data_IF_227550272108
#
_entry.id   IF_227550272108
#
_cell.length_a   1.000
_cell.length_b   1.000
_cell.length_c   1.000
_cell.angle_alpha   90.00
_cell.angle_beta   90.00
_cell.angle_gamma   90.00
#
_symmetry.space_group_name_H-M   'P 1'
#
loop_
_entity.id
_entity.type
_entity.pdbx_description
1 polymer ?
#
# COMPACT_ATOMS: atom_id res chain seq x y z
N UNK A 1 -45.63 -25.21 -25.51
CA UNK A 1 -44.29 -25.66 -25.39
C UNK A 1 -43.54 -24.13 -24.66
N UNK A 2 -42.91 -23.82 -23.81
CA UNK A 2 -42.50 -22.72 -23.27
C UNK A 2 -40.49 -22.81 -23.77
N UNK A 3 -39.86 -22.23 -23.98
CA UNK A 3 -38.39 -22.47 -24.48
C UNK A 3 -38.06 -22.39 -23.04
N UNK A 4 -37.07 -22.74 -23.14
CA UNK A 4 -35.74 -22.40 -21.72
C UNK A 4 -34.76 -21.43 -22.16
N UNK A 5 -35.27 -20.02 -21.32
CA UNK A 5 -34.48 -19.54 -20.47
C UNK A 5 -33.28 -19.99 -20.74
N UNK A 6 -31.87 -19.61 -21.44
CA UNK A 6 -30.59 -19.71 -21.28
C UNK A 6 -29.78 -18.67 -20.23
N UNK A 7 -29.80 -19.59 -19.20
CA UNK A 7 -29.02 -18.63 -18.12
C UNK A 7 -27.68 -18.21 -18.18
N UNK A 8 -27.56 -17.19 -19.06
CA UNK A 8 -26.16 -16.45 -18.89
C UNK A 8 -25.68 -16.89 -17.55
N UNK A 9 -25.05 -17.15 -17.31
CA UNK A 9 -23.11 -17.52 -16.18
C UNK A 9 -23.08 -16.48 -16.74
N UNK A 10 -22.85 -15.50 -15.79
CA UNK A 10 -21.88 -14.64 -15.32
C UNK A 10 -20.51 -15.24 -14.95
N UNK A 11 -19.27 -14.68 -15.84
CA UNK A 11 -18.05 -15.07 -15.50
C UNK A 11 -18.09 -15.18 -13.97
N UNK A 12 -17.32 -15.97 -13.36
CA UNK A 12 -16.69 -15.73 -12.36
C UNK A 12 -15.76 -15.02 -12.11
N UNK A 13 -16.00 -13.45 -11.51
CA UNK A 13 -14.94 -12.45 -11.03
C UNK A 13 -13.72 -13.04 -10.56
N UNK A 14 -12.61 -13.03 -10.84
CA UNK A 14 -11.38 -13.63 -9.46
C UNK A 14 -11.20 -12.64 -8.82
N UNK A 15 -11.50 -13.29 -7.35
CA UNK A 15 -11.36 -12.47 -6.18
C UNK A 15 -9.92 -11.76 -6.12
N UNK A 16 -9.86 -10.39 -6.01
CA UNK A 16 -8.35 -9.99 -5.85
C UNK A 16 -7.42 -10.48 -4.44
N UNK A 17 -6.52 -11.26 -4.93
CA UNK A 17 -5.36 -11.74 -3.69
C UNK A 17 -5.36 -10.14 -2.66
N UNK A 18 -4.83 -10.13 -1.19
CA UNK A 18 -4.40 -9.28 -0.81
C UNK A 18 -3.95 -9.59 0.89
N UNK A 19 -2.25 -8.92 0.73
CA UNK A 19 -2.35 -8.88 2.19
C UNK A 19 -2.44 -7.85 2.68
N UNK A 20 -2.43 -7.98 4.08
CA UNK A 20 -1.91 -6.69 4.90
C UNK A 20 -1.39 -7.39 5.87
N UNK A 21 -0.49 -6.29 6.19
CA UNK A 21 0.66 -6.51 7.35
C UNK A 21 0.70 -5.35 8.20
N UNK A 22 0.07 -5.69 9.61
CA UNK A 22 0.46 -4.78 10.34
C UNK A 22 0.39 -4.92 11.75
N UNK A 23 1.56 -3.74 12.32
CA UNK A 23 2.26 -4.35 13.73
C UNK A 23 0.88 -4.56 14.75
N UNK A 24 1.37 -4.82 16.27
CA UNK A 24 0.93 -5.22 17.36
C UNK A 24 1.68 -4.47 18.53
N UNK A 25 1.80 -3.73 19.04
CA UNK A 25 3.07 -3.52 20.54
C UNK A 25 2.30 -4.27 21.57
N UNK A 26 3.37 -4.62 22.35
CA UNK A 26 3.14 -5.27 23.46
C UNK A 26 4.20 -4.21 24.44
N UNK A 27 3.34 -3.91 25.92
CA UNK A 27 4.08 -2.59 26.75
C UNK A 27 5.29 -2.99 26.93
N UNK A 28 6.27 -2.47 26.82
CA UNK A 28 7.74 -2.77 27.20
C UNK A 28 8.32 -1.47 27.91
N UNK A 29 8.62 -1.08 29.28
CA UNK A 29 9.47 -0.13 29.40
C UNK A 29 10.96 -0.89 29.20
N UNK A 30 11.93 0.09 28.82
CA UNK A 30 13.32 0.05 29.03
C UNK A 30 13.57 -0.24 27.63
N UNK A 31 15.08 0.47 26.99
CA UNK A 31 15.98 0.94 26.09
C UNK A 31 15.56 0.59 24.95
N UNK A 32 15.78 2.42 24.13
CA UNK A 32 16.35 2.67 23.02
C UNK A 32 18.17 1.95 23.00
N UNK A 33 18.31 1.14 21.84
CA UNK A 33 19.28 1.22 21.04
C UNK A 33 19.43 1.21 19.96
N UNK A 34 20.66 2.35 20.03
CA UNK A 34 20.54 3.20 18.21
C UNK A 34 21.61 1.70 17.83
N UNK A 35 21.56 1.51 16.53
CA UNK A 35 22.22 0.87 16.20
C UNK A 35 23.36 1.48 14.95
N UNK A 36 24.52 1.36 14.36
CA UNK A 36 25.56 1.73 14.01
C UNK A 36 25.23 1.85 11.98
N UNK A 37 25.41 2.64 11.37
CA UNK A 37 25.57 2.79 10.04
C UNK A 37 26.67 1.93 9.94
N UNK A 38 27.48 1.01 8.65
CA UNK A 38 28.45 0.75 7.69
C UNK A 38 27.91 0.52 6.38
N UNK A 39 28.64 1.67 5.61
CA UNK A 39 28.86 1.69 4.37
C UNK A 39 29.10 0.72 3.39
N UNK A 40 28.40 1.22 2.20
CA UNK A 40 28.79 0.76 0.91
C UNK A 40 28.93 -0.44 0.08
N UNK A 41 28.40 -0.19 -0.75
CA UNK A 41 27.87 -0.80 -2.64
C UNK A 41 27.79 0.92 -3.25
N UNK A 42 28.50 0.18 -4.14
CA UNK A 42 28.30 1.59 -5.40
C UNK A 42 26.95 1.50 -6.18
N UNK A 43 26.23 2.80 -5.78
CA UNK A 43 25.29 3.34 -5.96
C UNK A 43 25.88 4.52 -7.19
N UNK A 44 25.12 4.29 -8.22
CA UNK A 44 25.81 5.75 -9.24
C UNK A 44 24.99 6.93 -8.66
N UNK A 45 25.89 7.76 -8.06
CA UNK A 45 24.84 8.92 -7.37
C UNK A 45 25.10 10.03 -8.29
N UNK A 46 23.74 9.86 -9.06
CA UNK A 46 23.29 10.78 -9.81
C UNK A 46 21.97 11.68 -8.86
N UNK A 47 21.69 12.94 -9.10
CA UNK A 47 20.62 13.73 -8.25
C UNK A 47 19.69 12.57 -8.29
N UNK A 48 18.97 12.90 -7.43
CA UNK A 48 17.61 12.48 -6.58
C UNK A 48 16.52 13.01 -7.19
N UNK A 49 16.42 13.15 -9.39
CA UNK A 49 15.56 13.95 -9.64
C UNK A 49 14.54 13.07 -11.17
N UNK A 50 15.20 11.40 -10.30
CA UNK A 50 14.46 10.23 -10.97
C UNK A 50 12.80 10.15 -10.45
N UNK A 51 11.78 10.22 -11.50
CA UNK A 51 10.36 9.97 -10.24
C UNK A 51 10.10 8.58 -10.02
N UNK A 52 10.78 8.06 -10.32
CA UNK A 52 10.91 5.79 -10.63
C UNK A 52 12.34 5.21 -10.56
N UNK A 53 12.61 4.92 -9.07
CA UNK A 53 13.84 3.63 -9.24
C UNK A 53 13.37 2.39 -9.82
N UNK A 54 14.00 2.07 -10.35
CA UNK A 54 14.01 0.26 -11.01
C UNK A 54 14.29 -0.44 -11.19
N UNK A 55 14.13 -1.44 -9.90
CA UNK A 55 15.58 -2.52 -10.39
C UNK A 55 14.93 -3.54 -11.42
N UNK A 56 15.86 -4.14 -12.00
CA UNK A 56 15.44 -5.04 -13.49
C UNK A 56 15.83 -6.33 -13.05
N UNK A 57 15.18 -7.51 -13.38
CA UNK A 57 15.12 -9.05 -12.58
C UNK A 57 16.72 -9.55 -13.77
N UNK A 58 17.43 -10.21 -13.06
CA UNK A 58 18.53 -10.39 -13.56
C UNK A 58 18.16 -11.84 -15.05
N UNK A 59 16.92 -12.83 -14.61
CA UNK A 59 16.68 -13.06 -15.99
C UNK A 59 15.13 -12.84 -16.22
N UNK A 60 14.70 -13.44 -17.23
CA UNK A 60 13.36 -13.41 -18.22
C UNK A 60 12.16 -12.32 -17.26
N UNK A 61 12.07 -11.01 -17.71
CA UNK A 61 10.77 -10.06 -16.93
C UNK A 61 9.66 -11.30 -16.77
N UNK A 62 9.21 -11.60 -15.42
CA UNK A 62 7.50 -12.53 -15.87
C UNK A 62 6.63 -11.52 -14.77
N UNK A 63 7.24 -11.13 -13.72
CA UNK A 63 6.32 -10.16 -13.14
C UNK A 63 7.08 -8.88 -12.50
N UNK A 64 5.90 -7.99 -12.35
CA UNK A 64 6.23 -6.36 -11.88
C UNK A 64 5.59 -5.86 -10.64
N UNK A 65 6.18 -5.57 -9.27
CA UNK A 65 6.04 -4.97 -8.17
C UNK A 65 6.38 -3.79 -8.69
N UNK A 66 5.08 -2.96 -8.40
CA UNK A 66 5.21 -1.48 -7.79
C UNK A 66 5.27 -1.47 -6.16
N UNK A 67 6.23 -0.73 -5.82
CA UNK A 67 6.39 -0.82 -4.15
C UNK A 67 6.44 0.55 -3.69
N UNK A 68 5.26 1.27 -2.82
CA UNK A 68 5.42 2.87 -2.44
C UNK A 68 6.11 3.19 -1.42
N UNK A 69 6.93 3.81 -1.42
CA UNK A 69 7.74 3.98 -0.04
C UNK A 69 6.75 4.76 1.23
N UNK A 70 7.55 4.82 2.46
CA UNK A 70 6.41 5.97 3.11
C UNK A 70 6.93 7.22 3.29
N UNK A 71 6.06 8.27 4.43
CA UNK A 71 6.70 10.06 4.35
C UNK A 71 7.91 10.29 4.78
N UNK A 72 8.46 10.99 4.63
CA UNK A 72 9.64 11.31 4.74
C UNK A 72 10.91 10.54 4.34
N UNK A 73 10.71 9.29 3.58
CA UNK A 73 11.54 8.69 2.67
C UNK A 73 11.69 8.99 1.11
N UNK A 74 12.70 8.47 0.79
CA UNK A 74 12.58 8.63 -1.01
C UNK A 74 12.60 7.08 -1.22
N UNK A 75 12.05 6.96 -3.15
CA UNK A 75 12.15 5.76 -3.52
C UNK A 75 13.43 4.93 -3.25
N UNK A 76 14.64 5.72 -3.58
CA UNK A 76 15.80 4.77 -3.46
C UNK A 76 16.17 4.24 -1.96
N UNK A 77 16.09 4.98 -1.19
CA UNK A 77 16.37 4.54 0.25
C UNK A 77 15.36 3.60 0.65
N UNK A 78 14.07 3.78 0.63
CA UNK A 78 13.04 2.59 0.74
C UNK A 78 13.81 1.17 -0.12
N UNK A 79 13.97 1.46 -1.19
CA UNK A 79 14.24 0.19 -1.96
C UNK A 79 15.50 -0.53 -1.70
N UNK A 80 16.30 0.27 -1.12
CA UNK A 80 17.88 -0.29 -0.41
C UNK A 80 18.01 -0.72 1.04
N UNK A 81 17.16 -0.24 2.07
CA UNK A 81 16.26 -0.72 2.78
C UNK A 81 15.69 -2.45 2.90
N UNK A 82 14.71 -2.37 1.52
CA UNK A 82 13.79 -3.37 1.79
C UNK A 82 14.55 -4.29 0.90
N UNK A 83 15.55 -4.57 0.25
CA UNK A 83 16.38 -5.06 0.00
C UNK A 83 17.46 -6.15 0.28
N UNK A 84 18.22 -4.94 1.92
CA UNK A 84 18.73 -5.72 2.83
C UNK A 84 17.73 -6.60 3.39
N UNK A 85 16.39 -6.70 3.33
CA UNK A 85 15.60 -7.84 3.85
C UNK A 85 15.72 -8.75 3.64
N UNK A 86 16.03 -10.20 4.84
CA UNK A 86 16.57 -11.13 4.98
C UNK A 86 14.73 -12.29 5.19
N UNK A 87 14.50 -13.34 4.27
CA UNK A 87 13.40 -14.31 4.83
C UNK A 87 14.30 -15.23 5.37
N UNK A 88 13.68 -15.73 6.54
CA UNK A 88 14.47 -17.23 7.57
C UNK A 88 15.31 -17.96 7.35
N UNK A 89 15.33 -18.20 5.91
CA UNK A 89 16.45 -18.93 4.89
C UNK A 89 17.92 -17.97 4.74
N UNK A 90 17.20 -16.90 5.36
CA UNK A 90 18.66 -16.15 4.84
C UNK A 90 18.68 -15.26 3.03
N UNK A 91 17.49 -16.26 2.31
CA UNK A 91 17.66 -15.25 0.82
C UNK A 91 16.76 -14.03 1.26
N UNK A 92 17.35 -13.38 0.38
CA UNK A 92 16.53 -11.47 -0.42
C UNK A 92 15.88 -12.43 -1.08
N UNK A 93 14.65 -10.88 -0.54
CA UNK A 93 13.46 -11.35 -1.91
C UNK A 93 13.70 -11.64 -3.63
N UNK A 94 14.84 -10.75 -3.79
CA UNK A 94 15.39 -10.76 -5.39
C UNK A 94 16.31 -11.71 -5.79
N UNK A 95 16.54 -12.74 -4.39
CA UNK A 95 17.32 -13.77 -4.80
C UNK A 95 15.85 -15.18 -4.62
N UNK A 96 14.92 -14.76 -4.18
CA UNK A 96 13.92 -15.86 -4.39
C UNK A 96 13.19 -15.94 -5.80
N UNK A 97 12.87 -14.45 -5.81
CA UNK A 97 12.27 -13.72 -7.30
C UNK A 97 12.99 -12.99 -8.19
N UNK A 98 13.87 -14.22 -8.69
CA UNK A 98 14.86 -13.56 -9.86
C UNK A 98 14.40 -13.29 -11.22
N UNK A 99 12.82 -13.25 -11.13
CA UNK A 99 12.46 -13.16 -12.68
C UNK A 99 11.17 -11.64 -12.12
N UNK A 100 11.51 -11.40 -10.94
CA UNK A 100 10.34 -9.77 -10.90
C UNK A 100 11.19 -8.77 -11.46
N UNK A 101 10.88 -8.07 -11.86
CA UNK A 101 10.73 -6.27 -12.08
C UNK A 101 10.31 -5.30 -10.40
N UNK A 102 10.93 -4.71 -9.98
CA UNK A 102 10.87 -3.64 -9.07
C UNK A 102 10.88 -2.69 -9.37
N UNK A 103 9.99 -1.72 -9.04
CA UNK A 103 9.40 -0.58 -9.24
C UNK A 103 8.71 0.24 -8.15
N UNK A 104 10.06 1.61 -7.50
CA UNK A 104 9.46 2.25 -6.24
C UNK A 104 9.36 3.52 -7.39
N UNK A 105 7.98 4.11 -7.55
CA UNK A 105 7.72 5.42 -7.79
C UNK A 105 8.38 6.21 -6.60
N UNK A 106 8.65 7.93 -6.67
CA UNK A 106 9.27 8.44 -5.64
C UNK A 106 7.51 9.53 -5.56
N UNK A 107 7.51 9.68 -4.24
CA UNK A 107 6.23 10.74 -3.59
C UNK A 107 6.56 12.51 -4.33
N UNK A 108 7.94 12.54 -4.49
CA UNK A 108 8.14 13.97 -4.39
C UNK A 108 8.09 14.66 -3.32
N UNK A 109 8.37 16.25 -3.13
CA UNK A 109 8.06 16.63 -1.93
C UNK A 109 7.24 17.85 -2.31
N UNK A 110 6.55 17.93 -1.18
CA UNK A 110 5.37 18.55 -0.82
C UNK A 110 5.44 19.20 0.69
N UNK A 111 4.79 20.76 0.59
CA UNK A 111 4.92 21.12 2.04
C UNK A 111 4.28 20.41 3.25
N UNK A 112 4.05 20.55 4.41
CA UNK A 112 3.34 19.71 4.92
C UNK A 112 2.61 20.92 5.44
N UNK A 113 1.10 21.34 5.85
CA UNK A 113 0.56 21.98 6.15
C UNK A 113 1.20 22.46 7.75
N UNK A 114 1.22 21.33 8.78
CA UNK A 114 1.23 21.01 10.08
C UNK A 114 2.84 21.42 10.39
N UNK A 115 3.82 21.38 9.53
CA UNK A 115 5.09 21.36 10.20
C UNK A 115 5.58 22.48 9.26
N UNK A 116 5.27 23.60 8.23
CA UNK A 116 5.36 24.69 7.52
C UNK A 116 6.87 24.35 6.50
N UNK A 117 6.93 22.56 6.16
CA UNK A 117 8.37 22.68 5.80
C UNK A 117 8.04 21.82 4.28
N UNK A 118 9.07 21.48 3.61
CA UNK A 118 9.06 20.39 2.61
C UNK A 118 9.40 19.40 3.17
N UNK A 119 8.60 18.08 2.93
CA UNK A 119 8.46 16.83 3.18
C UNK A 119 8.08 15.54 1.91
N UNK A 120 8.82 14.60 1.86
CA UNK A 120 8.69 13.51 0.65
C UNK A 120 7.17 13.12 1.05
N UNK A 121 6.44 13.46 0.93
CA UNK A 121 4.97 13.23 0.80
C UNK A 121 4.13 12.80 -0.36
N UNK A 122 3.49 11.69 -0.40
CA UNK A 122 1.95 10.99 -0.96
C UNK A 122 0.81 12.56 -1.52
N UNK A 123 0.43 12.96 -0.11
CA UNK A 123 -0.16 13.31 0.10
C UNK A 123 -0.08 14.55 1.79
N UNK A 124 -0.76 15.71 1.24
CA UNK A 124 -0.39 16.87 2.93
C UNK A 124 -1.48 15.60 3.90
N UNK A 125 -1.05 16.08 5.20
CA UNK A 125 -1.68 15.05 6.44
C UNK A 125 -1.74 15.63 7.61
N UNK A 126 -2.27 16.02 8.19
CA UNK A 126 -2.13 16.48 9.73
C UNK A 126 -1.20 15.93 11.07
N UNK A 127 -1.98 14.73 10.43
CA UNK A 127 -1.97 13.45 11.87
C UNK A 127 -1.47 11.92 10.92
N UNK A 128 -0.69 10.96 11.19
CA UNK A 128 -0.63 9.84 10.67
C UNK A 128 -0.92 9.02 11.40
N UNK A 129 -1.44 9.15 13.10
CA UNK A 129 -2.18 8.71 14.24
C UNK A 129 -3.41 8.53 13.96
N UNK A 130 -3.79 9.96 13.93
CA UNK A 130 -5.27 9.98 13.59
C UNK A 130 -5.59 11.06 12.28
N UNK A 131 -5.53 9.89 11.25
CA UNK A 131 -6.01 10.27 9.62
C UNK A 131 -7.01 11.38 8.87
N UNK A 132 -7.82 11.25 9.87
CA UNK A 132 -9.17 11.69 9.90
C UNK A 132 -9.47 13.18 10.24
N UNK A 133 -8.30 13.38 10.53
CA UNK A 133 -7.94 15.20 11.39
C UNK A 133 -7.23 15.64 10.10
N UNK A 134 -8.31 16.83 9.74
CA UNK A 134 -8.32 17.80 8.59
C UNK A 134 -7.88 17.13 7.37
N UNK A 135 -8.62 15.83 6.82
CA UNK A 135 -8.73 14.97 6.07
C UNK A 135 -8.59 15.60 4.69
N UNK A 136 -9.65 17.16 4.45
CA UNK A 136 -9.74 17.68 3.48
C UNK A 136 -7.45 17.88 2.81
N UNK A 137 -6.93 18.47 3.79
CA UNK A 137 -5.36 18.65 3.43
C UNK A 137 -5.28 17.31 1.87
N UNK A 138 -5.63 16.34 2.33
CA UNK A 138 -5.12 14.92 1.68
C UNK A 138 -5.68 14.81 0.28
N UNK A 139 -6.78 15.58 0.22
CA UNK A 139 -7.79 15.44 -1.47
C UNK A 139 -6.64 15.52 -2.29
N UNK A 140 -6.14 16.93 -2.66
CA UNK A 140 -5.00 17.05 -3.99
C UNK A 140 -3.91 16.52 -4.11
N UNK A 141 -3.15 16.14 -3.03
CA UNK A 141 -1.71 15.13 -3.02
C UNK A 141 -2.15 13.43 -3.63
N UNK A 142 -3.89 13.81 -3.05
CA UNK A 142 -3.68 11.79 -3.03
C UNK A 142 -4.15 11.56 -4.13
N UNK A 143 -5.05 12.26 -4.71
CA UNK A 143 -5.73 12.40 -6.62
C UNK A 143 -4.43 12.87 -7.29
N UNK A 144 -3.46 13.73 -7.01
CA UNK A 144 -2.06 13.66 -8.00
C UNK A 144 -1.74 12.47 -7.91
N UNK A 145 -1.50 11.90 -7.02
CA UNK A 145 -0.21 10.30 -6.41
C UNK A 145 -1.12 9.09 -7.18
N UNK A 146 -2.46 9.00 -6.32
CA UNK A 146 -3.12 8.50 -7.62
C UNK A 146 -3.04 8.07 -8.98
N UNK A 147 -3.39 9.35 -9.43
CA UNK A 147 -3.36 9.28 -11.51
C UNK A 147 -1.88 9.20 -12.00
N UNK A 148 -0.54 10.16 -10.82
CA UNK A 148 1.08 8.90 -10.82
C UNK A 148 0.87 7.58 -11.09
N UNK A 149 0.19 7.35 -9.81
CA UNK A 149 1.01 5.46 -9.73
C UNK A 149 -0.50 4.93 -10.84
N UNK A 150 -1.79 4.72 -11.50
CA UNK A 150 -2.41 5.02 -12.20
C UNK A 150 -1.56 4.86 -13.96
N UNK A 151 -0.48 5.94 -13.86
CA UNK A 151 -0.25 5.67 -14.91
C UNK A 151 0.87 4.97 -15.10
N UNK A 152 2.21 4.67 -14.21
CA UNK A 152 3.04 3.68 -13.46
C UNK A 152 2.25 2.06 -13.41
N UNK A 153 1.35 1.77 -13.13
CA UNK A 153 0.67 0.58 -13.32
C UNK A 153 0.16 0.50 -14.91
N UNK A 154 0.13 1.47 -15.87
CA UNK A 154 -0.48 1.17 -16.75
C UNK A 154 0.94 1.25 -18.10
N UNK A 155 2.04 1.39 -17.53
CA UNK A 155 3.42 1.51 -18.32
C UNK A 155 3.63 -0.01 -17.81
N UNK A 156 3.97 -0.13 -16.86
CA UNK A 156 3.92 -2.03 -16.52
C UNK A 156 3.25 -2.76 -17.19
N UNK A 157 1.98 -2.46 -17.23
CA UNK A 157 0.79 -3.32 -17.69
C UNK A 157 1.38 -3.72 -19.51
N UNK A 158 2.39 -2.54 -20.36
CA UNK A 158 2.54 -2.68 -21.90
C UNK A 158 3.77 -4.26 -21.59
N UNK A 159 4.41 -4.08 -20.68
CA UNK A 159 5.40 -5.04 -20.24
C UNK A 159 5.08 -6.42 -20.15
N UNK A 160 4.38 -6.45 -19.03
CA UNK A 160 3.30 -7.56 -18.63
C UNK A 160 2.36 -7.96 -18.30
N UNK A 161 1.14 -8.64 -18.59
CA UNK A 161 -0.50 -8.70 -18.41
C UNK A 161 -0.60 -7.91 -16.63
N UNK A 162 -1.65 -7.44 -16.77
CA UNK A 162 -1.97 -6.88 -15.71
C UNK A 162 -2.23 -8.09 -14.66
N UNK A 163 -2.41 -9.35 -14.69
CA UNK A 163 -2.42 -10.29 -14.01
C UNK A 163 -1.29 -10.78 -13.35
N UNK A 164 0.26 -10.37 -13.84
CA UNK A 164 1.40 -10.43 -13.25
C UNK A 164 1.97 -8.86 -12.34
N UNK A 165 0.83 -8.13 -12.53
CA UNK A 165 1.31 -6.87 -11.61
C UNK A 165 0.89 -6.78 -9.77
N UNK A 166 1.72 -6.38 -8.78
CA UNK A 166 1.44 -7.01 -7.68
C UNK A 166 1.61 -5.29 -7.50
N UNK A 167 0.71 -4.66 -6.92
CA UNK A 167 0.94 -3.60 -6.43
C UNK A 167 0.83 -3.08 -4.49
N UNK A 168 1.97 -2.35 -4.39
CA UNK A 168 1.92 -2.44 -2.46
C UNK A 168 2.33 -0.70 -2.23
N UNK A 169 2.42 -1.10 -1.03
CA UNK A 169 3.25 0.09 -0.05
C UNK A 169 3.65 0.20 1.70
N UNK A 170 4.48 0.82 1.67
CA UNK A 170 4.56 0.72 3.44
C UNK A 170 3.70 2.09 3.68
N UNK A 171 3.15 2.25 5.05
CA UNK A 171 2.87 3.81 5.63
C UNK A 171 1.93 4.56 4.74
N UNK A 172 2.13 5.75 4.46
CA UNK A 172 1.43 6.35 3.47
C UNK A 172 1.56 6.24 2.35
N UNK A 173 3.03 5.17 1.80
CA UNK A 173 2.70 4.54 0.57
C UNK A 173 1.72 3.59 0.27
N UNK A 174 1.15 2.67 1.44
CA UNK A 174 0.50 2.35 1.76
C UNK A 174 -1.22 2.75 1.29
N UNK A 175 -1.26 3.73 1.93
CA UNK A 175 -2.88 4.31 1.81
C UNK A 175 -2.84 5.07 0.38
N UNK A 176 -1.63 5.01 -0.25
CA UNK A 176 -1.90 5.67 -1.79
C UNK A 176 -1.86 4.86 -2.35
N UNK A 177 -1.56 3.47 -2.48
CA UNK A 177 -1.38 2.34 -2.99
C UNK A 177 -2.90 1.51 -2.81
N UNK A 178 -3.01 1.70 -1.84
CA UNK A 178 -4.43 0.73 -1.96
C UNK A 178 -6.00 1.85 -2.69
N UNK A 179 -5.64 3.31 -2.45
CA UNK A 179 -6.75 4.33 -3.44
C UNK A 179 -6.59 4.13 -4.92
N UNK A 180 -5.07 3.77 -5.33
CA UNK A 180 -4.83 3.28 -6.87
C UNK A 180 -5.95 2.20 -7.45
N UNK A 181 -5.31 1.39 -6.19
CA UNK A 181 -6.23 -0.26 -6.44
C UNK A 181 -7.44 -0.04 -6.90
N UNK A 182 -7.90 0.66 -6.28
CA UNK A 182 -9.66 1.25 -5.61
C UNK A 182 -10.34 2.20 -7.20
N UNK A 183 -9.22 2.69 -7.76
CA UNK A 183 -9.45 3.54 -8.92
C UNK A 183 -9.11 2.93 -10.13
N UNK A 184 -8.20 1.98 -9.82
CA UNK A 184 -7.77 0.96 -11.36
C UNK A 184 -9.10 0.32 -11.95
N UNK A 185 -9.31 -0.03 -12.86
CA UNK A 185 -10.26 -0.62 -13.87
C UNK A 185 -10.16 -2.03 -13.68
N UNK A 186 -8.72 -2.43 -13.69
CA UNK A 186 -8.46 -3.81 -14.24
C UNK A 186 -7.94 -4.57 -12.93
N UNK A 187 -8.10 -5.99 -12.79
CA UNK A 187 -7.81 -6.52 -11.89
C UNK A 187 -6.33 -6.79 -12.27
N UNK A 188 -5.32 -6.53 -10.73
CA UNK A 188 -4.09 -7.03 -10.93
C UNK A 188 -3.52 -8.10 -10.08
N UNK A 189 -2.51 -8.96 -10.15
CA UNK A 189 -2.58 -9.97 -9.55
C UNK A 189 -2.73 -10.12 -7.67
N UNK A 190 -2.28 -9.24 -7.43
CA UNK A 190 -2.38 -8.96 -6.05
C UNK A 190 -1.90 -7.11 -5.48
N UNK A 191 -2.49 -7.47 -3.77
CA UNK A 191 -2.18 -5.93 -3.20
C UNK A 191 -1.21 -6.50 -1.80
N UNK A 192 -0.04 -5.73 -1.63
CA UNK A 192 0.76 -5.86 -0.27
C UNK A 192 0.95 -4.64 0.16
N UNK A 193 0.10 -4.58 1.73
CA UNK A 193 0.32 -3.43 2.23
C UNK A 193 1.20 -3.79 3.73
N UNK A 194 1.84 -2.65 4.41
CA UNK A 194 2.75 -2.73 5.61
C UNK A 194 2.23 -1.28 6.23
N UNK A 195 2.07 -2.00 7.72
CA UNK A 195 1.60 -0.63 7.87
C UNK A 195 0.88 0.87 7.76
N UNK A 196 -0.33 0.38 6.85
CA UNK A 196 -1.14 1.02 6.36
C UNK A 196 -2.22 1.52 7.17
N UNK A 197 -2.89 2.82 6.80
CA UNK A 197 -4.25 2.74 6.87
C UNK A 197 -5.18 2.99 5.19
N UNK A 198 -6.58 3.25 5.45
CA UNK A 198 -7.20 3.29 4.23
C UNK A 198 -7.83 5.19 4.92
N UNK A 199 -7.44 6.13 3.90
CA UNK A 199 -7.56 7.18 3.32
C UNK A 199 -9.14 7.52 3.50
N UNK A 200 -10.23 8.59 4.13
CA UNK A 200 -11.39 8.72 4.01
C UNK A 200 -12.46 7.44 4.24
N UNK A 201 -11.67 6.39 5.19
CA UNK A 201 -12.99 5.24 5.76
C UNK A 201 -13.77 5.58 6.19
N UNK A 202 -14.37 6.43 6.82
CA UNK A 202 -15.80 6.92 7.10
C UNK A 202 -16.66 6.90 5.65
N UNK A 203 -15.97 8.01 4.70
CA UNK A 203 -17.11 8.02 3.60
C UNK A 203 -16.96 6.39 2.79
N UNK A 204 -15.73 5.76 2.75
CA UNK A 204 -15.72 4.62 2.07
C UNK A 204 -16.86 3.50 2.49
N UNK A 205 -16.68 3.36 4.19
CA UNK A 205 -17.81 2.10 4.87
C UNK A 205 -19.19 3.00 4.67
N UNK A 206 -19.78 4.12 4.56
CA UNK A 206 -20.65 4.62 4.07
C UNK A 206 -21.22 4.10 2.65
N UNK A 207 -20.24 4.46 1.78
CA UNK A 207 -20.42 3.94 0.11
C UNK A 207 -20.73 2.32 0.42
N UNK A 208 -20.03 1.61 0.75
CA UNK A 208 -20.10 -0.26 0.88
C UNK A 208 -21.03 -0.21 1.68
N UNK A 209 -21.48 0.28 2.56
CA UNK A 209 -22.76 -0.42 3.80
C UNK A 209 -24.53 0.22 2.70
N UNK A 210 -24.06 1.25 1.79
CA UNK A 210 -25.33 1.49 1.64
C UNK A 210 -25.71 0.44 0.53
N UNK A 211 -26.67 -0.32 0.27
CA UNK A 211 -26.95 -1.24 -0.74
C UNK A 211 -28.08 -0.89 -1.71
N UNK A 212 -27.89 -0.08 -2.08
CA UNK A 212 -28.47 0.96 -3.30
C UNK A 212 -27.60 1.57 -4.16
N UNK A 213 -26.09 1.12 -3.82
CA UNK A 213 -25.18 1.57 -5.08
C UNK A 213 -24.78 0.66 -5.59
N UNK A 214 -25.27 1.02 -6.86
CA UNK A 214 -24.61 -0.01 -7.90
C UNK A 214 -23.55 0.17 -8.48
N UNK A 215 -22.72 0.63 -8.20
CA UNK A 215 -21.20 0.60 -8.15
C UNK A 215 -20.77 1.54 -7.23
N UNK A 216 -19.89 0.78 -6.09
CA UNK A 216 -19.69 1.31 -5.07
C UNK A 216 -18.32 2.24 -5.09
N UNK A 217 -17.24 1.58 -6.60
CA UNK A 217 -16.47 1.32 -6.73
C UNK A 217 -16.50 3.41 -7.90
N UNK A 218 -17.24 3.42 -8.42
CA UNK A 218 -17.31 4.52 -8.86
C UNK A 218 -17.58 6.34 -8.15
N UNK A 219 -18.19 5.52 -6.77
CA UNK A 219 -18.71 6.56 -5.60
C UNK A 219 -17.42 6.81 -5.21
N UNK A 220 -16.53 5.44 -4.79
CA UNK A 220 -15.14 6.01 -4.09
C UNK A 220 -14.26 6.87 -5.13
N UNK A 221 -14.42 6.68 -6.40
CA UNK A 221 -13.60 7.28 -7.30
C UNK A 221 -14.15 8.73 -6.89
N UNK A 222 -15.12 8.95 -6.98
CA UNK A 222 -16.19 10.38 -7.09
C UNK A 222 -15.51 11.32 -5.79
N UNK A 223 -14.81 10.65 -4.73
CA UNK A 223 -14.34 11.02 -3.15
C UNK A 223 -13.58 12.24 -3.37
N UNK A 224 -12.51 11.37 -4.07
CA UNK A 224 -11.07 12.68 -4.31
C UNK A 224 -11.76 13.76 -5.52
N UNK A 225 -13.31 14.02 -5.98
CA UNK A 225 -13.40 15.31 -6.64
C UNK A 225 -14.39 15.68 -5.89
N UNK A 226 -15.45 15.28 -5.22
CA UNK A 226 -16.06 16.00 -4.47
C UNK A 226 -16.23 16.55 -2.95
N UNK A 227 -15.45 16.40 -2.42
CA UNK A 227 -14.68 16.42 -0.84
C UNK A 227 -14.29 18.31 -1.50
N UNK A 228 -16.11 18.96 -0.96
CA UNK A 228 -15.85 20.07 -0.85
C UNK A 228 -16.79 20.47 0.36
N UNK A 229 -16.56 20.51 1.41
CA UNK A 229 -17.37 20.67 2.78
C UNK A 229 -17.85 19.20 3.28
N UNK A 230 -17.15 18.48 4.27
CA UNK A 230 -18.24 17.81 5.21
C UNK A 230 -17.54 17.26 6.66
N UNK A 231 -18.54 18.01 7.19
CA UNK A 231 -17.96 18.16 8.93
C UNK A 231 -17.22 16.69 9.62
N UNK A 232 -16.49 16.75 10.35
CA UNK A 232 -15.48 15.46 11.19
C UNK A 232 -16.13 15.52 12.46
N UNK A 233 -16.18 14.85 12.97
CA UNK A 233 -17.05 14.45 14.69
C UNK A 233 -15.63 13.26 15.22
N UNK A 234 -14.46 13.84 15.76
CA UNK A 234 -13.64 12.93 16.39
C UNK A 234 -14.11 12.57 17.68
N UNK A 235 -13.67 11.42 18.50
CA UNK A 235 -13.87 10.80 19.65
C UNK A 235 -12.23 10.78 19.97
N UNK A 236 -11.93 11.52 21.43
CA UNK A 236 -10.69 11.03 22.02
C UNK A 236 -10.59 9.55 22.52
N UNK A 237 -9.30 8.81 21.48
CA UNK A 237 -8.89 7.78 21.88
C UNK A 237 -8.11 7.05 23.09
N UNK A 238 -8.18 5.83 23.64
CA UNK A 238 -6.70 5.27 24.72
C UNK A 238 -5.53 4.30 24.01
N UNK A 239 -4.52 4.97 23.74
CA UNK A 239 -3.50 4.93 23.05
C UNK A 239 -2.90 2.92 23.61
N UNK A 240 -2.38 2.37 22.42
CA UNK A 240 -1.16 1.51 22.55
C UNK A 240 -1.02 1.06 21.91
N UNK A 241 -0.26 0.94 20.74
CA UNK A 241 0.36 -0.05 19.30
C UNK A 241 1.44 0.77 18.46
N UNK A 242 1.77 0.41 17.23
CA UNK A 242 2.58 1.09 16.37
C UNK A 242 2.41 2.66 16.81
N UNK A 243 3.91 3.48 17.53
CA UNK A 243 3.98 4.78 17.61
C UNK A 243 3.37 5.75 16.51
N UNK A 244 3.45 5.76 14.86
CA UNK A 244 2.62 6.22 13.83
C UNK A 244 2.25 5.80 13.26
N UNK A 245 1.87 4.77 12.68
CA UNK A 245 0.11 4.43 12.21
C UNK A 245 -0.30 3.39 13.08
N UNK A 246 -1.33 4.07 14.21
CA UNK A 246 -2.37 2.97 15.23
C UNK A 246 -2.97 1.34 14.34
N UNK A 247 -2.70 0.28 14.99
CA UNK A 247 -2.52 -0.99 14.53
C UNK A 247 -4.51 -0.86 13.94
N UNK A 248 -5.23 0.26 14.77
CA UNK A 248 -6.48 -0.11 14.55
C UNK A 248 -6.90 0.41 13.16
N UNK A 249 -6.26 1.31 12.35
CA UNK A 249 -6.65 1.52 11.33
C UNK A 249 -6.17 0.83 10.26
N UNK A 250 -5.22 -0.02 10.56
CA UNK A 250 -4.74 -1.07 9.94
C UNK A 250 -6.23 -2.22 9.52
N UNK A 251 -6.45 -2.65 11.07
CA UNK A 251 -7.62 -2.88 11.10
C UNK A 251 -8.85 -2.81 10.81
N UNK A 252 -9.30 -1.60 10.30
CA UNK A 252 -10.43 -1.38 9.67
C UNK A 252 -10.08 -1.47 8.21
N UNK A 253 -8.71 -0.88 7.75
CA UNK A 253 -8.94 -1.23 6.03
C UNK A 253 -9.05 -2.90 5.81
N UNK A 254 -8.56 -3.45 6.84
CA UNK A 254 -8.49 -4.81 6.47
C UNK A 254 -10.12 -5.35 6.71
N UNK A 255 -11.26 -4.87 7.43
CA UNK A 255 -12.99 -4.86 7.36
C UNK A 255 -13.21 -4.42 6.10
N UNK A 256 -12.69 -3.14 5.69
CA UNK A 256 -12.97 -2.76 4.52
C UNK A 256 -12.84 -3.29 3.23
N UNK A 257 -11.59 -3.78 3.10
CA UNK A 257 -11.01 -4.56 1.73
C UNK A 257 -12.05 -5.76 2.03
N UNK A 258 -12.14 -6.65 3.06
CA UNK A 258 -12.92 -7.76 3.18
C UNK A 258 -14.63 -7.69 2.63
N UNK A 259 -15.16 -6.15 2.91
CA UNK A 259 -16.43 -5.82 2.43
C UNK A 259 -16.33 -5.17 0.90
N UNK A 260 -15.29 -4.86 0.75
CA UNK A 260 -14.97 -5.03 -0.99
C UNK A 260 -15.04 -6.08 -1.34
N UNK A 261 -15.13 -7.53 -1.07
CA UNK A 261 -15.00 -8.84 -1.54
C UNK A 261 -14.22 -9.15 -1.78
N UNK A 262 -12.62 -8.52 -1.32
CA UNK A 262 -11.25 -8.94 -1.67
C UNK A 262 -10.78 -10.16 -0.44
N UNK A 263 -10.12 -11.10 -1.21
CA UNK A 263 -9.60 -12.09 -0.50
C UNK A 263 -8.28 -11.59 0.43
N UNK A 264 -8.20 -11.58 1.74
CA UNK A 264 -7.65 -10.65 2.09
C UNK A 264 -7.04 -11.40 3.48
N UNK A 265 -5.33 -11.68 3.12
CA UNK A 265 -4.88 -12.12 4.63
C UNK A 265 -4.42 -11.07 5.38
N UNK A 266 -4.40 -11.02 7.10
CA UNK A 266 -4.16 -10.48 7.60
C UNK A 266 -2.96 -10.80 8.57
N UNK A 267 -1.92 -10.01 8.56
CA UNK A 267 -1.00 -10.79 10.01
C UNK A 267 -0.34 -9.47 10.66
N UNK A 268 -0.53 -9.92 12.23
CA UNK A 268 -0.23 -9.08 13.09
C UNK A 268 1.21 -9.62 13.71
N UNK A 269 2.20 -8.34 14.16
CA UNK A 269 3.68 -9.35 14.81
C UNK A 269 3.79 -8.74 16.12
N UNK A 270 4.02 -8.78 17.27
CA UNK A 270 4.15 -8.61 18.41
C UNK A 270 5.59 -7.64 19.07
N UNK A 271 6.39 -7.41 17.91
CA UNK A 271 8.03 -6.96 17.39
C UNK A 271 7.75 -6.04 16.52
N UNK A 272 8.82 -5.31 15.82
CA UNK A 272 9.30 -4.66 14.98
C UNK A 272 8.99 -3.54 14.66
N UNK A 273 8.46 -2.91 15.33
CA UNK A 273 8.06 -1.15 15.09
C UNK A 273 7.62 -1.11 13.56
N UNK A 274 7.25 0.22 13.09
CA UNK A 274 7.42 0.68 11.90
C UNK A 274 7.73 0.63 10.56
N UNK A 275 8.21 -1.06 10.58
CA UNK A 275 8.65 -1.28 9.54
C UNK A 275 8.21 -2.68 8.98
N UNK A 276 9.22 -3.23 8.06
CA UNK A 276 8.87 -4.49 7.84
C UNK A 276 9.38 -5.52 8.92
N UNK A 277 8.33 -6.10 9.16
CA UNK A 277 9.15 -7.53 10.46
C UNK A 277 10.13 -8.67 9.90
N UNK A 278 10.89 -8.41 10.60
CA UNK A 278 12.17 -9.16 10.05
C UNK A 278 12.32 -10.53 10.81
N UNK A 279 12.36 -12.01 10.63
CA UNK A 279 12.37 -12.26 9.05
C UNK A 279 10.95 -12.63 9.21
N UNK A 280 9.96 -12.42 10.03
CA UNK A 280 8.35 -13.27 9.72
C UNK A 280 8.07 -12.58 8.91
N UNK A 281 7.96 -11.49 8.62
CA UNK A 281 7.16 -10.03 7.72
C UNK A 281 7.61 -10.60 6.43
N UNK A 282 9.29 -10.68 6.47
CA UNK A 282 9.41 -11.11 5.19
C UNK A 282 9.15 -12.59 4.87
N UNK A 283 9.11 -13.38 5.49
CA UNK A 283 8.81 -14.90 5.33
C UNK A 283 6.86 -14.97 5.02
N UNK A 284 6.01 -13.71 5.60
CA UNK A 284 4.91 -13.66 5.00
C UNK A 284 4.35 -13.38 3.71
N UNK A 285 5.38 -12.10 3.52
CA UNK A 285 5.28 -11.86 2.28
C UNK A 285 6.05 -12.68 1.29
N UNK A 286 6.88 -13.41 1.01
CA UNK A 286 7.47 -14.88 0.39
C UNK A 286 5.79 -15.36 0.14
N UNK A 287 5.70 -16.01 1.02
CA UNK A 287 4.75 -17.26 0.86
C UNK A 287 3.51 -16.45 0.51
N UNK A 288 3.19 -15.00 0.66
CA UNK A 288 2.21 -14.52 -0.34
C UNK A 288 2.53 -14.88 -1.72
N UNK A 289 3.41 -14.34 -2.09
CA UNK A 289 3.62 -13.96 -3.32
C UNK A 289 3.67 -15.17 -3.95
N UNK A 290 4.16 -16.18 -3.66
CA UNK A 290 4.40 -17.74 -4.28
C UNK A 290 3.28 -18.45 -4.47
N UNK A 291 1.92 -17.69 -3.65
CA UNK A 291 0.76 -18.41 -3.59
C UNK A 291 0.29 -17.63 -4.69
N UNK A 292 0.45 -16.54 -4.92
CA UNK A 292 -0.44 -16.03 -6.20
C UNK A 292 0.17 -15.53 -7.58
N UNK A 293 1.57 -16.22 -7.78
CA UNK A 293 1.95 -16.62 -8.96
C UNK A 293 2.06 -18.15 -9.21
N UNK A 294 1.34 -18.65 -8.42
CA UNK A 294 0.99 -20.26 -9.10
C UNK A 294 -0.07 -20.50 -9.67
N UNK A 295 -1.19 -19.96 -9.23
CA UNK A 295 -2.65 -19.67 -9.64
C UNK A 295 -2.95 -18.92 -11.18
#
# INVERSE_FOLDING_TARGET
MKLPQLKVQQPSRRQLNVAINVYVGCDMTSDLHVLPRLNYWTASTMADTEKIYIVLPPADHTHTVIFLHGRDSTATEFAEEFFESQASDKRTICEIFPTFKWVFPNSGSRISTRFEMDIAQWFDIWSVEEPENRKELQVTGLTESVTFILNVIREEASSVPPEHIILGGISQGCATAIHALMHYDTQLNGFIGFCGWLPFQGEIETITRNTTTANPQQEICSLLKSTSSGSCVSAPGQLHDDPIVLVSNGKKLYQELNRLGMDVIWTAYADGGHWINEPQGVDDMVDFLQRIITV
#
